data_IF_822690134510
#
_entry.id   IF_822690134510
#
_cell.length_a   1.000
_cell.length_b   1.000
_cell.length_c   1.000
_cell.angle_alpha   90.00
_cell.angle_beta   90.00
_cell.angle_gamma   90.00
#
_symmetry.space_group_name_H-M   'P 1'
#
loop_
_entity.id
_entity.type
_entity.pdbx_description
1 polymer ?
#
# COMPACT_ATOMS: atom_id res chain seq x y z
N UNK A 1 -8.42 11.65 12.58
CA UNK A 1 -8.06 10.74 12.76
C UNK A 1 -6.53 10.81 13.34
N UNK A 2 -6.08 9.89 14.01
CA UNK A 2 -5.07 9.46 14.65
C UNK A 2 -4.14 9.60 13.67
N UNK A 3 -2.32 9.47 14.38
CA UNK A 3 -1.41 8.76 13.50
C UNK A 3 -1.27 7.56 13.30
N UNK A 4 -0.68 6.88 12.12
CA UNK A 4 -0.70 5.72 11.89
C UNK A 4 -0.57 4.81 12.95
N UNK A 5 -0.51 3.45 13.12
CA UNK A 5 -0.18 2.62 14.58
C UNK A 5 1.53 2.50 13.41
N UNK A 6 2.38 1.82 14.62
CA UNK A 6 3.58 1.10 14.17
C UNK A 6 3.18 0.52 13.18
N UNK A 7 4.67 0.00 12.26
CA UNK A 7 4.04 -0.72 11.30
C UNK A 7 4.31 -1.93 12.00
N UNK A 8 3.50 -2.90 11.86
CA UNK A 8 3.65 -4.59 12.63
C UNK A 8 4.53 -5.59 11.48
N UNK A 9 4.79 -5.34 10.51
CA UNK A 9 5.16 -6.53 9.52
C UNK A 9 7.01 -6.53 9.56
N UNK A 10 7.75 -7.57 9.80
CA UNK A 10 8.94 -7.46 9.47
C UNK A 10 9.54 -7.22 8.01
N UNK A 11 10.83 -6.90 8.03
CA UNK A 11 11.48 -6.82 6.72
C UNK A 11 10.98 -7.99 5.81
N UNK A 12 11.38 -7.49 4.84
CA UNK A 12 11.08 -8.70 3.67
C UNK A 12 12.06 -9.53 3.68
N UNK A 13 12.28 -10.54 4.69
CA UNK A 13 13.03 -11.55 4.79
C UNK A 13 13.66 -12.22 3.51
N UNK A 14 13.08 -12.42 2.31
CA UNK A 14 13.71 -13.12 1.44
C UNK A 14 14.98 -12.12 0.67
N UNK A 15 14.75 -10.80 0.30
CA UNK A 15 15.69 -9.80 -0.14
C UNK A 15 16.26 -9.06 0.75
N UNK A 16 16.11 -9.33 2.19
CA UNK A 16 17.65 -9.04 2.97
C UNK A 16 18.45 -10.29 3.40
N UNK A 17 17.58 -11.65 3.28
CA UNK A 17 18.71 -12.58 2.92
C UNK A 17 19.61 -12.74 2.13
N UNK A 18 19.17 -12.19 0.87
CA UNK A 18 19.72 -12.15 -0.62
C UNK A 18 21.29 -10.84 -0.33
N UNK A 19 20.23 -10.04 0.59
CA UNK A 19 21.50 -8.64 0.29
C UNK A 19 22.14 -8.90 1.49
N UNK A 20 22.36 -9.63 2.57
CA UNK A 20 23.06 -10.18 3.41
C UNK A 20 24.35 -11.00 2.96
N UNK A 21 23.85 -12.40 2.17
CA UNK A 21 24.65 -13.17 1.50
C UNK A 21 25.37 -12.47 0.28
N UNK A 22 25.01 -11.49 -0.24
CA UNK A 22 25.95 -10.81 -1.19
C UNK A 22 26.79 -10.00 -0.20
N UNK A 23 26.72 -9.14 0.41
CA UNK A 23 27.79 -8.86 1.14
C UNK A 23 29.09 -9.61 1.62
N UNK A 24 28.22 -10.80 2.24
CA UNK A 24 29.45 -11.47 3.16
C UNK A 24 30.17 -11.95 1.72
N UNK A 25 29.72 -12.12 0.51
CA UNK A 25 30.05 -12.86 -0.68
C UNK A 25 31.58 -11.59 -1.27
N UNK A 26 30.99 -10.35 -1.15
CA UNK A 26 31.80 -9.46 -1.40
C UNK A 26 33.39 -9.11 -0.24
N UNK A 27 33.30 -9.09 1.34
CA UNK A 27 33.68 -9.51 1.73
C UNK A 27 34.86 -10.46 1.80
N UNK A 28 34.35 -11.33 1.25
CA UNK A 28 35.02 -12.93 1.40
C UNK A 28 36.55 -12.50 -0.27
N UNK A 29 35.53 -11.66 -1.56
CA UNK A 29 36.16 -11.42 -2.58
C UNK A 29 37.50 -10.35 -2.38
N UNK A 30 37.06 -9.55 -1.54
CA UNK A 30 38.10 -8.90 -1.46
C UNK A 30 39.12 -9.08 -0.35
N UNK A 31 38.97 -9.97 0.45
CA UNK A 31 39.87 -10.63 1.18
C UNK A 31 40.76 -11.39 0.16
N UNK A 32 40.22 -12.14 -0.70
CA UNK A 32 41.00 -12.80 -1.76
C UNK A 32 41.67 -12.72 -2.41
N UNK A 33 41.68 -11.07 -2.75
CA UNK A 33 42.20 -10.06 -3.92
C UNK A 33 41.32 -10.05 -5.30
N UNK A 34 40.28 -10.45 -5.65
CA UNK A 34 39.39 -11.31 -6.44
C UNK A 34 38.91 -9.78 -7.09
N UNK A 35 39.31 -8.97 -7.20
CA UNK A 35 39.23 -7.80 -7.91
C UNK A 35 38.27 -7.87 -9.31
N UNK A 36 37.83 -8.65 -10.12
CA UNK A 36 37.13 -8.15 -10.66
C UNK A 36 35.55 -9.18 -10.40
N UNK A 37 35.34 -10.01 -9.24
CA UNK A 37 34.32 -10.94 -8.64
C UNK A 37 33.88 -9.61 -7.57
N UNK A 38 34.59 -9.16 -6.80
CA UNK A 38 34.12 -8.00 -5.81
C UNK A 38 34.01 -6.79 -6.55
N UNK A 39 33.85 -6.21 -8.04
CA UNK A 39 33.32 -4.89 -8.18
C UNK A 39 31.62 -5.81 -8.69
N UNK A 40 31.64 -6.76 -9.32
CA UNK A 40 30.02 -7.03 -9.78
C UNK A 40 29.70 -7.42 -8.27
N UNK A 41 30.18 -7.96 -7.45
CA UNK A 41 29.38 -7.93 -5.89
C UNK A 41 28.72 -7.04 -5.52
N UNK A 42 29.94 -5.64 -5.08
CA UNK A 42 29.54 -4.62 -4.95
C UNK A 42 28.77 -3.85 -5.58
N UNK A 43 28.20 -3.86 -6.76
CA UNK A 43 27.15 -3.42 -7.94
C UNK A 43 25.85 -4.22 -7.47
N UNK A 44 26.08 -5.42 -6.76
CA UNK A 44 25.03 -6.60 -6.53
C UNK A 44 24.22 -5.99 -5.28
N UNK A 45 25.53 -5.75 -4.25
CA UNK A 45 24.74 -5.22 -3.06
C UNK A 45 24.27 -4.01 -3.13
N UNK A 46 24.84 -2.73 -3.88
CA UNK A 46 23.81 -1.65 -4.12
C UNK A 46 23.10 -1.41 -4.44
N UNK A 47 22.43 -2.26 -5.62
CA UNK A 47 21.33 -2.98 -6.25
C UNK A 47 20.60 -3.64 -5.26
N UNK A 48 20.85 -4.50 -4.22
CA UNK A 48 19.72 -5.01 -2.92
C UNK A 48 19.62 -4.05 -2.21
N UNK A 49 20.12 -3.32 -1.56
CA UNK A 49 20.44 -2.18 -0.86
C UNK A 49 19.24 -1.49 -1.26
N UNK A 50 19.41 -0.84 -2.46
CA UNK A 50 18.43 0.53 -2.99
C UNK A 50 17.25 -0.22 -3.45
N UNK A 51 17.01 -1.59 -3.29
CA UNK A 51 15.18 -2.37 -3.90
C UNK A 51 14.65 -2.39 -2.19
N UNK A 52 15.58 -2.60 -1.38
CA UNK A 52 15.05 -2.41 0.21
C UNK A 52 14.48 -1.37 0.30
N UNK A 53 15.12 -0.62 0.41
CA UNK A 53 15.00 1.07 0.69
C UNK A 53 13.94 1.10 0.28
N UNK A 54 13.97 1.59 -1.39
CA UNK A 54 12.61 1.95 -2.22
C UNK A 54 11.53 1.04 -1.74
N UNK A 55 11.82 -0.36 -1.73
CA UNK A 55 10.06 -0.97 -0.69
C UNK A 55 9.80 -0.40 0.76
N UNK A 56 10.99 -0.27 1.59
CA UNK A 56 10.64 0.27 2.72
C UNK A 56 9.88 1.78 2.49
N UNK A 57 10.36 2.73 1.86
CA UNK A 57 10.09 3.70 1.53
C UNK A 57 8.23 3.94 1.39
N UNK A 58 8.08 2.95 0.19
CA UNK A 58 6.89 3.16 -0.51
C UNK A 58 5.53 2.19 0.79
N UNK A 59 6.34 1.20 1.11
CA UNK A 59 5.46 0.61 1.94
C UNK A 59 5.09 1.50 3.02
N UNK A 60 5.99 2.45 3.44
CA UNK A 60 5.77 3.54 4.85
C UNK A 60 4.52 4.64 4.29
N UNK A 61 4.90 5.23 3.18
CA UNK A 61 4.36 6.02 2.27
C UNK A 61 2.91 5.50 1.91
N UNK A 62 2.19 4.28 1.68
CA UNK A 62 0.99 3.85 1.72
C UNK A 62 0.34 3.82 2.74
N UNK A 63 1.17 3.15 3.86
CA UNK A 63 1.13 3.12 5.03
C UNK A 63 0.29 4.07 5.79
N UNK A 64 0.82 5.36 5.82
CA UNK A 64 0.41 7.43 6.46
C UNK A 64 -0.37 6.80 5.29
N UNK A 65 -0.45 7.29 3.80
CA UNK A 65 -1.92 7.42 3.33
C UNK A 65 -3.06 6.43 3.49
N UNK A 66 -3.34 5.04 3.77
CA UNK A 66 -4.24 4.42 4.46
C UNK A 66 -5.03 4.88 5.75
N UNK A 67 -4.15 5.02 6.24
CA UNK A 67 -4.85 5.73 7.72
C UNK A 67 -4.86 6.97 8.06
N UNK A 68 -4.92 7.41 6.96
CA UNK A 68 -5.45 9.17 6.58
C UNK A 68 -7.13 8.76 6.21
N UNK A 69 -7.59 8.02 5.63
CA UNK A 69 -8.63 7.25 5.42
C UNK A 69 -9.95 7.32 6.24
N UNK A 70 -10.89 7.34 5.74
CA UNK A 70 -12.16 7.41 6.79
C UNK A 70 -12.60 6.27 7.33
N UNK A 71 -11.74 5.04 6.36
CA UNK A 71 -12.16 3.41 6.57
C UNK A 71 -11.03 2.98 8.17
N UNK A 72 -9.96 3.76 8.59
CA UNK A 72 -9.19 3.60 9.13
C UNK A 72 -9.35 3.39 10.70
N UNK A 73 -10.82 4.29 11.35
CA UNK A 73 -11.45 4.13 12.12
C UNK A 73 -11.76 2.66 12.00
N UNK A 74 -12.58 1.94 11.45
CA UNK A 74 -13.33 1.11 11.20
C UNK A 74 -12.06 -0.39 11.43
N UNK A 75 -11.05 0.00 10.98
CA UNK A 75 -9.60 -0.90 10.89
C UNK A 75 -9.45 -1.08 12.05
N UNK A 76 -8.71 -0.04 12.76
CA UNK A 76 -8.53 0.19 14.32
C UNK A 76 -9.35 -0.38 15.11
N UNK A 77 -11.00 -0.27 15.55
CA UNK A 77 -11.97 -1.02 16.13
C UNK A 77 -12.21 -2.24 15.55
N UNK A 78 -11.86 -3.04 14.46
CA UNK A 78 -11.73 -4.49 14.25
C UNK A 78 -10.62 -5.27 14.59
N UNK A 79 -9.55 -4.32 15.10
CA UNK A 79 -8.27 -4.92 15.23
C UNK A 79 -7.83 -5.17 14.08
N UNK A 80 -7.78 -4.45 12.79
CA UNK A 80 -7.18 -5.16 11.75
C UNK A 80 -5.67 -4.90 10.78
N UNK A 81 -4.85 -4.16 12.07
CA UNK A 81 -3.63 -3.89 11.71
C UNK A 81 -2.78 -4.37 10.81
N UNK A 82 -2.75 -6.00 10.82
CA UNK A 82 -2.10 -7.23 10.10
C UNK A 82 -2.43 -7.18 9.21
N UNK A 83 -3.75 -7.04 8.87
CA UNK A 83 -4.65 -7.10 7.54
C UNK A 83 -4.17 -5.85 6.51
N UNK A 84 -4.13 -4.67 6.96
CA UNK A 84 -3.96 -3.28 6.25
C UNK A 84 -2.53 -3.78 6.01
N UNK A 85 -1.95 -3.81 6.73
CA UNK A 85 0.05 -3.91 6.68
C UNK A 85 0.29 -5.00 5.48
N UNK A 86 -0.45 -6.18 4.93
CA UNK A 86 -0.06 -7.33 4.28
C UNK A 86 -0.72 -6.58 3.24
N UNK A 87 -1.83 -6.10 2.84
CA UNK A 87 -2.01 -5.25 1.73
C UNK A 87 -1.06 -4.12 1.09
N UNK A 88 -0.45 -3.64 2.48
CA UNK A 88 -0.15 -2.48 1.76
C UNK A 88 1.30 -3.67 0.98
N UNK A 89 2.01 -4.07 1.62
CA UNK A 89 2.92 -4.99 0.96
C UNK A 89 2.81 -5.69 -0.30
N UNK A 90 1.58 -6.58 -0.05
CA UNK A 90 1.47 -6.55 -1.66
C UNK A 90 0.73 -5.55 -2.80
N UNK A 91 0.43 -4.75 -2.60
CA UNK A 91 0.25 -3.65 -3.29
C UNK A 91 1.51 -2.74 -3.98
N UNK A 92 2.50 -2.96 -2.86
CA UNK A 92 3.73 -2.21 -2.68
C UNK A 92 4.91 -3.33 -4.36
N UNK A 93 4.72 -4.31 -3.96
CA UNK A 93 5.16 -5.62 -4.59
C UNK A 93 4.80 -5.66 -5.79
N UNK A 94 2.85 -5.09 -6.27
CA UNK A 94 2.24 -5.35 -7.43
C UNK A 94 2.26 -4.27 -8.32
N UNK A 95 2.94 -3.34 -7.64
CA UNK A 95 2.75 -2.16 -8.17
C UNK A 95 4.47 -1.56 -8.84
N UNK A 96 5.40 -2.79 -8.77
CA UNK A 96 6.56 -3.33 -9.25
C UNK A 96 6.46 -4.58 -10.44
N UNK A 97 5.44 -4.88 -10.72
CA UNK A 97 5.15 -6.29 -11.75
C UNK A 97 4.99 -7.22 -11.21
N UNK A 98 5.11 -7.62 -10.04
CA UNK A 98 4.33 -8.58 -9.50
C UNK A 98 2.85 -9.15 -9.69
N UNK A 99 2.45 -9.73 -10.85
CA UNK A 99 1.54 -10.14 -10.59
C UNK A 99 1.00 -11.52 -9.92
N UNK A 100 1.64 -12.22 -8.68
CA UNK A 100 0.82 -12.86 -7.95
C UNK A 100 0.32 -11.89 -6.82
N UNK A 101 1.41 -11.03 -6.47
CA UNK A 101 0.70 -9.86 -5.36
C UNK A 101 -0.13 -9.17 -5.93
N UNK A 102 -0.08 -8.98 -7.04
CA UNK A 102 -1.35 -8.08 -7.77
C UNK A 102 -2.78 -8.65 -7.20
N UNK A 103 -2.91 -9.95 -7.72
CA UNK A 103 -3.81 -11.14 -7.29
C UNK A 103 -4.21 -10.75 -5.68
N UNK A 104 -3.10 -11.05 -4.63
CA UNK A 104 -3.68 -10.90 -3.29
C UNK A 104 -4.26 -9.69 -3.04
N UNK A 105 -3.51 -8.18 -3.56
CA UNK A 105 -3.61 -6.86 -3.05
C UNK A 105 -5.26 -6.28 -3.64
N UNK A 106 -5.80 -7.03 -4.78
CA UNK A 106 -7.17 -6.93 -5.12
C UNK A 106 -8.07 -7.54 -4.27
N UNK A 107 -7.65 -8.70 -4.04
CA UNK A 107 -8.56 -9.48 -3.00
C UNK A 107 -8.71 -8.86 -1.95
N UNK A 108 -7.52 -8.19 -0.98
CA UNK A 108 -8.07 -7.44 0.15
C UNK A 108 -8.56 -6.09 0.05
N UNK A 109 -8.11 -5.58 -1.30
CA UNK A 109 -8.78 -4.31 -1.04
C UNK A 109 -10.19 -4.50 -1.67
N UNK A 110 -10.81 -4.98 -1.90
CA UNK A 110 -12.32 -5.81 -1.90
C UNK A 110 -12.61 -6.43 -0.32
N UNK A 111 -11.87 -6.32 0.44
CA UNK A 111 -11.73 -6.94 2.18
C UNK A 111 -12.22 -6.18 2.56
N UNK A 112 -10.87 -4.85 2.49
CA UNK A 112 -10.72 -3.48 3.42
C UNK A 112 -11.05 -2.67 2.97
N UNK A 113 -12.65 -2.49 2.06
CA UNK A 113 -13.16 -1.54 1.51
C UNK A 113 -13.04 -0.42 1.32
N UNK A 114 -11.95 -0.79 0.09
CA UNK A 114 -10.72 0.44 -0.97
C UNK A 114 -11.12 0.56 -1.89
N UNK A 115 -12.39 -0.69 -2.38
CA UNK A 115 -12.56 -0.17 -3.63
C UNK A 115 -14.32 0.27 -3.55
N UNK A 116 -15.05 0.78 -4.17
CA UNK A 116 -16.45 1.61 -4.25
C UNK A 116 -17.47 0.44 -4.28
N UNK A 117 -17.05 -1.08 -4.75
CA UNK A 117 -18.12 -1.77 -5.32
C UNK A 117 -17.88 -2.35 -3.55
N UNK A 118 -16.66 -2.77 -2.62
CA UNK A 118 -16.16 -2.88 -1.55
C UNK A 118 -16.78 -2.61 -0.40
N UNK A 119 -16.80 -1.16 -0.35
CA UNK A 119 -17.53 0.04 0.28
C UNK A 119 -18.81 -0.21 0.52
N UNK A 120 -19.75 -0.11 -1.16
CA UNK A 120 -20.75 -1.01 -0.92
C UNK A 120 -21.37 -2.45 -0.17
N UNK A 121 -20.79 -3.14 -0.32
CA UNK A 121 -20.78 -4.12 -0.09
C UNK A 121 -20.61 -4.94 1.29
N UNK A 122 -19.93 -3.74 2.13
CA UNK A 122 -19.91 -3.59 3.31
C UNK A 122 -20.89 -3.21 3.72
N UNK A 123 -21.40 -2.18 3.21
CA UNK A 123 -22.47 -0.71 4.14
C UNK A 123 -21.23 -0.24 4.85
N UNK A 124 -20.14 0.07 4.17
CA UNK A 124 -19.11 1.56 4.64
C UNK A 124 -19.84 2.50 4.39
N UNK A 125 -20.64 3.09 5.18
CA UNK A 125 -21.01 4.78 5.10
C UNK A 125 -19.76 5.54 5.72
N UNK A 126 -19.18 6.31 4.69
CA UNK A 126 -18.09 7.30 4.85
C UNK A 126 -18.98 8.44 5.46
N UNK A 127 -19.13 8.61 6.85
CA UNK A 127 -19.78 9.69 7.63
C UNK A 127 -18.88 10.81 7.43
N UNK A 128 -19.29 12.22 6.60
CA UNK A 128 -18.09 13.14 6.95
C UNK A 128 -18.53 13.64 8.28
N UNK A 129 -17.11 13.45 9.05
CA UNK A 129 -16.73 13.65 10.71
C UNK A 129 -16.60 15.39 10.44
N UNK A 130 -17.30 16.19 11.28
CA UNK A 130 -17.86 17.70 11.09
C UNK A 130 -16.63 18.08 10.77
N UNK A 131 -15.88 18.98 9.55
CA UNK A 131 -15.30 19.88 9.76
C UNK A 131 -15.81 21.02 10.60
N UNK A 132 -15.49 21.56 11.45
CA UNK A 132 -15.78 22.76 12.21
C UNK A 132 -16.25 24.12 10.73
N UNK A 133 -17.51 24.35 10.87
CA UNK A 133 -17.97 25.43 9.57
C UNK A 133 -16.96 26.56 9.45
N UNK A 134 -15.96 27.07 8.85
CA UNK A 134 -15.34 28.22 8.56
C UNK A 134 -15.93 28.13 6.70
N UNK A 135 -16.99 29.09 6.45
CA UNK A 135 -17.62 30.02 5.58
C UNK A 135 -17.52 28.97 4.68
N UNK A 136 -18.23 28.96 3.87
CA UNK A 136 -19.14 29.54 2.90
C UNK A 136 -18.93 29.41 1.85
N UNK A 137 -19.56 28.49 0.80
CA UNK A 137 -20.29 28.90 -0.51
C UNK A 137 -21.18 27.84 -1.12
N UNK A 138 -22.33 28.12 -1.30
CA UNK A 138 -23.66 27.57 -1.77
C UNK A 138 -23.07 26.53 -2.84
N UNK A 139 -23.96 25.36 -3.21
CA UNK A 139 -23.56 24.84 -5.05
C UNK A 139 -24.19 23.21 -4.59
N UNK A 140 -25.34 22.59 -4.38
CA UNK A 140 -26.37 21.63 -3.84
C UNK A 140 -26.32 21.03 -5.68
N UNK A 141 -24.95 20.26 -5.63
CA UNK A 141 -25.48 19.69 -6.73
C UNK A 141 -26.67 18.05 -7.04
N UNK A 142 -27.84 18.70 -7.73
CA UNK A 142 -28.31 17.53 -7.24
C UNK A 142 -28.48 16.31 -8.15
N UNK A 143 -28.04 15.08 -7.49
CA UNK A 143 -27.88 13.94 -8.41
C UNK A 143 -29.65 13.42 -8.88
N UNK A 144 -29.47 13.15 -10.31
CA UNK A 144 -30.58 12.69 -10.92
C UNK A 144 -30.83 11.14 -10.45
N UNK A 145 -32.04 10.54 -10.48
CA UNK A 145 -31.84 8.66 -10.39
C UNK A 145 -31.73 8.20 -11.32
N UNK A 146 -31.74 7.23 -11.64
CA UNK A 146 -31.20 6.36 -12.86
C UNK A 146 -32.78 5.91 -13.71
N UNK A 147 -33.94 5.68 -12.91
CA UNK A 147 -34.85 5.60 -14.05
C UNK A 147 -35.22 7.12 -14.77
N UNK A 148 -34.80 8.28 -14.25
CA UNK A 148 -35.35 9.39 -15.10
C UNK A 148 -34.35 9.23 -16.41
N UNK A 149 -33.64 8.71 -16.87
CA UNK A 149 -32.53 8.24 -18.45
C UNK A 149 -33.67 7.91 -18.66
N UNK A 150 -34.13 6.47 -18.73
CA UNK A 150 -35.11 5.66 -19.63
C UNK A 150 -36.67 6.35 -20.45
N UNK A 151 -36.86 7.60 -19.58
CA UNK A 151 -38.36 7.92 -20.03
C UNK A 151 -37.53 9.01 -21.60
N UNK A 152 -36.58 9.51 -21.61
CA UNK A 152 -35.37 10.74 -22.68
C UNK A 152 -35.02 10.27 -24.05
N UNK A 153 -35.46 8.59 -24.11
CA UNK A 153 -35.10 8.12 -25.04
C UNK A 153 -36.75 7.33 -25.97
N UNK A 154 -37.41 7.68 -25.12
CA UNK A 154 -38.96 6.72 -25.70
C UNK A 154 -39.85 8.16 -26.26
N UNK A 155 -39.43 9.29 -26.84
CA UNK A 155 -40.20 10.20 -26.98
C UNK A 155 -39.98 11.03 -28.09
#
# INVERSE_FOLDING_TARGET
MGPPPEWPLGSDIVTQARLQVAREQLVEAEDQAQVGKATRLRERVAVLEHVVAIQAEAECALWVELWGTPQAVAWEWLRWIREVAQYVRHKVLAENGDLDHAREARQQADRLGLTPLALLRLRWEIVEDAVSPTSGRAGGGSVTPIDSRRARLLG
#
